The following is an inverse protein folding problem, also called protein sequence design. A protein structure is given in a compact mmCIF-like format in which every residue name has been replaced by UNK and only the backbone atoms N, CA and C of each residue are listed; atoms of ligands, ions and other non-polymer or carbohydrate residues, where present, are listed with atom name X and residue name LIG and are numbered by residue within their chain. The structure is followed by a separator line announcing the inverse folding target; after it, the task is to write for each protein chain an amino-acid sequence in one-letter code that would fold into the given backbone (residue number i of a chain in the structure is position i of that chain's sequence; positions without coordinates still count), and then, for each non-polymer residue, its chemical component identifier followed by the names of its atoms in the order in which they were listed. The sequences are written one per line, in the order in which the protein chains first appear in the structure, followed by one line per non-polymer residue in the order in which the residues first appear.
data_IF_703186741264
#
_entry.id   IF_703186741264
#
_cell.length_a   1.000
_cell.length_b   1.000
_cell.length_c   1.000
_cell.angle_alpha   90.00
_cell.angle_beta   90.00
_cell.angle_gamma   90.00
#
_symmetry.space_group_name_H-M   'P 1'
#
loop_
_entity.id
_entity.type
_entity.pdbx_description
1 polymer ?
#
# COMPACT_ATOMS: atom_id res chain seq x y z
N UNK A 1 5.78 -14.80 -24.64
CA UNK A 1 5.67 -13.24 -23.68
C UNK A 1 5.22 -13.88 -22.02
N UNK A 2 6.57 -13.30 -20.87
CA UNK A 2 6.25 -13.31 -20.07
C UNK A 2 4.94 -12.71 -19.46
N UNK A 3 4.10 -13.48 -18.72
CA UNK A 3 3.22 -13.16 -17.73
C UNK A 3 3.53 -11.82 -17.35
N UNK A 4 2.95 -10.49 -17.01
CA UNK A 4 3.20 -9.18 -16.57
C UNK A 4 3.23 -9.75 -14.63
N UNK A 5 3.54 -9.58 -14.02
CA UNK A 5 3.44 -9.70 -12.33
C UNK A 5 1.97 -8.79 -12.29
N UNK A 6 1.06 -8.53 -11.39
CA UNK A 6 -0.14 -7.68 -11.14
C UNK A 6 0.10 -7.27 -9.81
N UNK A 7 0.15 -6.25 -9.12
CA UNK A 7 0.39 -5.82 -7.98
C UNK A 7 -1.39 -5.36 -7.60
N UNK A 8 -1.20 -5.01 -6.22
CA UNK A 8 -2.39 -4.74 -5.44
C UNK A 8 -1.86 -3.05 -4.65
N UNK A 9 -2.97 -2.44 -3.93
CA UNK A 9 -2.60 -1.51 -3.48
C UNK A 9 -2.74 -2.05 -1.82
N UNK A 10 -2.12 -1.51 -0.45
CA UNK A 10 -2.26 -2.15 0.60
C UNK A 10 -3.00 -1.24 1.40
N UNK A 11 -4.20 -1.10 1.83
CA UNK A 11 -5.01 -0.25 2.66
C UNK A 11 -6.00 -1.03 3.66
N UNK A 12 -5.92 -0.47 5.07
CA UNK A 12 -6.29 -0.84 6.39
C UNK A 12 -5.93 -2.69 6.38
N UNK A 13 -4.87 -2.92 6.18
CA UNK A 13 -4.00 -3.89 6.48
C UNK A 13 -4.36 -4.85 5.51
N UNK A 14 -4.68 -4.31 4.22
CA UNK A 14 -5.44 -5.56 3.30
C UNK A 14 -4.81 -4.88 2.13
N UNK A 15 -4.44 -6.12 1.11
CA UNK A 15 -4.08 -6.04 0.01
C UNK A 15 -5.62 -5.61 -1.14
N UNK A 16 -5.77 -4.56 -1.88
CA UNK A 16 -7.44 -4.42 -2.58
C UNK A 16 -6.55 -3.54 -4.21
N UNK A 17 -7.49 -4.10 -4.65
CA UNK A 17 -7.85 -3.89 -5.97
C UNK A 17 -7.94 -2.33 -6.41
N UNK A 18 -8.18 -1.55 -7.22
CA UNK A 18 -8.49 -0.29 -7.30
C UNK A 18 -9.84 -0.36 -7.84
N UNK A 19 -10.96 0.26 -6.99
CA UNK A 19 -12.46 1.00 -6.76
C UNK A 19 -12.75 0.57 -8.71
N UNK A 20 -12.07 1.42 -9.53
CA UNK A 20 -12.58 1.17 -10.79
C UNK A 20 -11.85 0.16 -11.80
N UNK A 21 -11.28 -0.68 -10.89
CA UNK A 21 -10.45 -1.68 -11.53
C UNK A 21 -9.60 -1.33 -12.55
N UNK A 22 -8.99 0.09 -13.06
CA UNK A 22 -8.13 0.55 -13.63
C UNK A 22 -6.79 -0.26 -13.39
N UNK A 23 -6.01 -0.25 -14.10
CA UNK A 23 -4.11 -0.51 -13.92
C UNK A 23 -3.68 0.29 -15.27
N UNK A 24 -2.42 0.50 -15.50
CA UNK A 24 -1.80 0.55 -15.66
C UNK A 24 -0.23 0.05 -15.82
N UNK A 25 0.27 0.18 -16.56
CA UNK A 25 2.00 -0.52 -16.87
C UNK A 25 2.64 0.52 -16.70
N UNK A 26 4.06 -0.32 -15.49
CA UNK A 26 5.26 0.19 -15.30
C UNK A 26 6.41 -0.42 -16.21
N UNK A 27 7.32 0.45 -16.50
CA UNK A 27 8.08 0.25 -17.43
C UNK A 27 9.93 0.06 -16.71
N UNK A 28 10.45 -0.29 -17.14
CA UNK A 28 11.77 -0.44 -17.03
C UNK A 28 12.57 0.13 -17.74
N UNK A 29 13.32 1.33 -17.22
CA UNK A 29 13.68 2.66 -17.87
C UNK A 29 14.60 2.29 -18.54
N UNK A 30 15.55 1.13 -18.55
CA UNK A 30 16.72 0.65 -19.06
C UNK A 30 16.15 0.17 -20.89
N UNK A 31 15.20 -0.43 -20.49
CA UNK A 31 14.90 -1.13 -21.82
C UNK A 31 13.16 -0.74 -22.21
N UNK A 32 12.85 0.04 -21.84
CA UNK A 32 11.38 0.50 -22.02
C UNK A 32 10.27 -0.42 -22.28
N UNK A 33 11.05 -1.57 -21.80
CA UNK A 33 9.47 -2.33 -22.15
C UNK A 33 8.46 -2.49 -20.45
N UNK A 34 7.48 -3.02 -20.23
CA UNK A 34 6.79 -3.17 -19.21
C UNK A 34 6.97 -4.52 -18.65
N UNK A 35 7.01 -3.78 -17.33
CA UNK A 35 7.55 -5.02 -15.99
C UNK A 35 6.62 -5.54 -14.94
N UNK A 36 5.46 -4.56 -14.62
CA UNK A 36 4.43 -5.22 -14.30
C UNK A 36 3.25 -4.24 -14.17
N UNK A 37 1.93 -5.07 -14.18
CA UNK A 37 0.66 -3.89 -13.89
C UNK A 37 0.02 -3.49 -12.42
N UNK A 38 0.10 -1.64 -12.41
CA UNK A 38 -0.03 -1.62 -11.25
C UNK A 38 -1.56 -1.04 -10.89
N UNK A 39 -2.35 -1.15 -10.03
CA UNK A 39 -3.60 -0.83 -10.00
C UNK A 39 -3.51 1.01 -9.96
N UNK A 40 -4.58 1.69 -10.51
CA UNK A 40 -4.95 3.36 -10.64
C UNK A 40 -5.83 3.39 -10.03
N UNK A 41 -5.02 4.25 -8.58
CA UNK A 41 -5.96 4.58 -7.36
C UNK A 41 -6.88 6.02 -8.00
N UNK A 42 -8.13 5.62 -7.88
CA UNK A 42 -9.15 7.12 -8.05
C UNK A 42 -9.19 7.32 -6.08
N UNK A 43 -9.69 8.36 -6.69
CA UNK A 43 -10.33 9.50 -5.35
C UNK A 43 -11.10 8.59 -4.33
N UNK A 44 -11.79 8.05 -4.70
CA UNK A 44 -12.51 6.69 -3.74
C UNK A 44 -11.64 5.99 -3.13
N UNK A 45 -10.19 5.73 -3.78
CA UNK A 45 -9.52 4.65 -3.07
C UNK A 45 -8.40 5.47 -2.21
N UNK A 46 -8.30 6.51 -2.48
CA UNK A 46 -7.53 7.44 -1.68
C UNK A 46 -8.21 8.41 -0.44
N UNK A 47 -9.81 8.36 -0.42
CA UNK A 47 -10.78 8.90 0.84
C UNK A 47 -10.74 7.36 1.68
N UNK A 48 -10.91 6.41 0.94
CA UNK A 48 -10.45 4.98 1.75
C UNK A 48 -9.50 4.82 2.33
N UNK A 49 -8.56 5.40 1.83
CA UNK A 49 -7.21 5.57 2.60
C UNK A 49 -7.34 6.23 3.64
N UNK A 50 -7.16 7.63 3.87
CA UNK A 50 -6.95 8.45 4.60
C UNK A 50 -8.19 7.96 5.35
N UNK A 51 -9.52 7.46 5.24
CA UNK A 51 -10.18 7.09 6.46
C UNK A 51 -10.08 6.27 6.98
N UNK A 52 -9.46 4.87 6.70
CA UNK A 52 -8.30 4.47 7.17
C UNK A 52 -7.46 4.79 8.26
N UNK A 53 -6.47 5.30 7.87
CA UNK A 53 -5.64 6.16 8.50
C UNK A 53 -6.07 6.90 9.76
N UNK A 54 -7.15 7.80 9.38
CA UNK A 54 -7.60 8.89 10.50
C UNK A 54 -8.01 7.93 11.57
N UNK A 55 -9.10 6.77 11.29
CA UNK A 55 -9.35 5.82 12.20
C UNK A 55 -8.45 4.93 12.97
N UNK A 56 -7.25 4.50 12.29
CA UNK A 56 -5.92 4.18 12.96
C UNK A 56 -5.35 5.29 14.24
N UNK A 57 -5.22 6.34 13.89
CA UNK A 57 -4.96 7.88 14.26
C UNK A 57 -5.48 7.98 15.60
N UNK A 58 -6.92 8.32 15.62
CA UNK A 58 -8.13 8.15 16.74
C UNK A 58 -8.06 7.85 17.73
N UNK A 59 -8.31 6.01 16.93
CA UNK A 59 -9.65 4.99 17.52
C UNK A 59 -8.41 4.06 17.65
N UNK A 60 -7.39 3.18 16.96
CA UNK A 60 -6.78 2.33 17.17
C UNK A 60 -5.99 1.81 17.38
N UNK A 61 -5.38 0.54 17.45
CA UNK A 61 -4.38 0.59 18.47
C UNK A 61 -2.98 1.23 18.63
N UNK A 62 -2.72 2.19 17.36
CA UNK A 62 -1.61 2.69 17.47
C UNK A 62 -1.84 4.23 17.83
N UNK A 63 -3.38 4.28 18.58
CA UNK A 63 -3.32 5.65 19.17
C UNK A 63 -2.91 5.66 20.27
N UNK A 64 -3.47 4.44 20.78
CA UNK A 64 -3.01 3.66 22.48
C UNK A 64 -1.64 3.78 22.83
N UNK A 65 -0.69 3.43 21.45
CA UNK A 65 1.13 2.79 22.00
C UNK A 65 1.52 3.92 22.43
N UNK A 66 2.24 3.95 23.62
CA UNK A 66 3.99 4.39 23.36
C UNK A 66 4.54 4.39 22.90
N UNK A 67 5.85 5.49 22.60
CA UNK A 67 6.64 5.88 22.21
C UNK A 67 7.52 4.73 21.92
N UNK A 68 7.83 3.86 23.12
CA UNK A 68 8.18 2.35 23.12
C UNK A 68 8.13 1.43 22.39
N UNK A 69 6.64 1.26 22.64
CA UNK A 69 6.28 0.43 21.61
C UNK A 69 5.90 0.47 20.22
N UNK A 70 6.27 1.53 19.77
CA UNK A 70 6.48 2.18 18.31
C UNK A 70 7.50 1.84 17.95
N UNK A 71 8.62 2.25 18.92
CA UNK A 71 10.11 1.98 18.52
C UNK A 71 10.26 0.36 18.21
N UNK A 72 9.72 -0.20 18.76
CA UNK A 72 10.21 -1.81 19.13
C UNK A 72 9.68 -2.30 17.69
N UNK A 73 8.23 -1.49 17.12
CA UNK A 73 7.50 -2.27 15.70
C UNK A 73 8.53 -1.52 14.58
N UNK A 74 9.43 -0.30 14.72
CA UNK A 74 10.53 -0.16 13.64
C UNK A 74 11.43 -1.09 13.63
N UNK A 75 12.11 -1.40 14.93
CA UNK A 75 12.89 -2.07 14.73
C UNK A 75 12.64 -3.45 14.63
N UNK A 76 11.82 -4.62 14.62
CA UNK A 76 11.30 -5.47 13.80
C UNK A 76 10.84 -5.48 12.29
N UNK A 77 10.86 -4.60 12.06
CA UNK A 77 10.65 -3.66 10.75
C UNK A 77 11.58 -3.74 10.22
N UNK A 78 12.69 -3.21 10.82
CA UNK A 78 14.48 -3.54 10.21
C UNK A 78 14.89 -4.97 9.92
N UNK A 79 14.55 -5.77 10.69
CA UNK A 79 14.75 -7.25 11.46
C UNK A 79 14.20 -7.91 9.77
N UNK A 80 13.46 -7.28 9.22
CA UNK A 80 12.50 -8.40 7.87
C UNK A 80 12.47 -7.71 6.33
N UNK A 81 13.14 -6.35 6.41
CA UNK A 81 14.33 -5.63 5.43
C UNK A 81 15.20 -5.96 4.63
#
# INVERSE_FOLDING_TARGET
MTELKKYQMYIDGQWVNSESEKTFESFNPATEEPWAIIPEAGANDVDRAVKAAHRAFTEGPWANMTATERGKLLRRLAEVL
#
